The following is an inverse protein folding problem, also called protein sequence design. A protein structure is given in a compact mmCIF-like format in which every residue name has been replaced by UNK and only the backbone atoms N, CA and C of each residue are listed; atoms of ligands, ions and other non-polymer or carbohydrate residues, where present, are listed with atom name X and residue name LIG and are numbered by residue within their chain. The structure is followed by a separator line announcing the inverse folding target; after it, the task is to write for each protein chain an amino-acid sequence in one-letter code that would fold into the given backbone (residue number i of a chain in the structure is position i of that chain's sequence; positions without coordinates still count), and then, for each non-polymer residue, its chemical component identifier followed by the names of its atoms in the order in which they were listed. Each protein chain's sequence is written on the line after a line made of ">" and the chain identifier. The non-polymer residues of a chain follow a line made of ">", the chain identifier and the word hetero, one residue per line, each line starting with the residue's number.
data_IF_768774643053
#
_entry.id   IF_768774643053
#
_cell.length_a   1.000
_cell.length_b   1.000
_cell.length_c   1.000
_cell.angle_alpha   90.00
_cell.angle_beta   90.00
_cell.angle_gamma   90.00
#
_symmetry.space_group_name_H-M   'P 1'
#
loop_
_entity.id
_entity.type
_entity.pdbx_description
1 polymer ?
#
# COMPACT_ATOMS: atom_id res chain seq x y z
N UNK A 1 -16.51 4.23 10.15
CA UNK A 1 -15.80 4.24 9.17
C UNK A 1 -15.41 5.58 8.88
N UNK A 2 -14.19 6.20 8.75
CA UNK A 2 -13.37 7.64 8.54
C UNK A 2 -12.86 7.31 7.54
N UNK A 3 -12.74 8.54 6.92
CA UNK A 3 -12.07 8.68 5.78
C UNK A 3 -10.30 9.07 6.47
N UNK A 4 -9.34 8.18 5.78
CA UNK A 4 -7.85 8.34 6.28
C UNK A 4 -7.42 9.11 4.92
N UNK A 5 -6.39 9.70 5.14
CA UNK A 5 -5.19 10.30 4.72
C UNK A 5 -3.63 9.59 4.64
N UNK A 6 -2.95 9.37 3.57
CA UNK A 6 -1.73 9.05 3.97
C UNK A 6 -0.54 9.52 2.67
N UNK A 7 0.84 9.34 2.76
CA UNK A 7 1.69 10.01 1.59
C UNK A 7 2.83 9.31 1.75
N UNK A 8 3.70 9.17 0.46
CA UNK A 8 4.90 8.64 0.91
C UNK A 8 5.76 10.06 1.99
N UNK A 9 6.93 9.84 2.06
CA UNK A 9 8.02 10.55 2.96
C UNK A 9 7.81 12.31 2.20
N UNK A 10 8.06 11.92 0.66
CA UNK A 10 8.60 13.51 -0.19
C UNK A 10 7.20 13.83 -0.23
N UNK A 11 6.21 13.52 0.08
CA UNK A 11 4.44 13.74 -0.62
C UNK A 11 4.39 13.70 -2.03
N UNK A 12 5.06 13.05 -2.80
CA UNK A 12 4.92 12.80 -4.41
C UNK A 12 3.28 12.22 -4.65
N UNK A 13 3.78 11.27 -3.36
CA UNK A 13 2.16 10.29 -4.10
C UNK A 13 1.59 10.37 -2.74
N UNK A 14 0.44 10.79 -2.83
CA UNK A 14 -0.66 10.84 -1.89
C UNK A 14 -1.80 10.16 -2.31
N UNK A 15 -2.38 9.73 -1.17
CA UNK A 15 -4.17 8.97 -1.31
C UNK A 15 -4.96 9.33 0.07
N UNK A 16 -6.14 9.13 -0.43
CA UNK A 16 -7.65 9.29 0.17
C UNK A 16 -8.09 7.65 0.38
N UNK A 17 -8.27 7.27 1.69
CA UNK A 17 -8.85 6.05 1.92
C UNK A 17 -10.23 6.62 2.21
N UNK A 18 -11.20 6.49 1.96
CA UNK A 18 -12.62 6.39 1.69
C UNK A 18 -13.55 5.27 2.43
N UNK A 19 -14.18 6.20 3.74
CA UNK A 19 -15.34 4.89 4.46
C UNK A 19 -14.23 3.97 4.76
N UNK A 20 -12.78 4.14 5.84
CA UNK A 20 -12.00 3.44 5.98
C UNK A 20 -11.98 2.52 6.91
N UNK A 21 -11.77 0.95 6.94
CA UNK A 21 -11.63 0.14 8.32
C UNK A 21 -10.62 0.60 9.14
N UNK A 22 -10.82 0.21 10.45
CA UNK A 22 -10.32 0.32 11.53
C UNK A 22 -9.18 -0.48 11.72
N UNK A 23 -9.32 -1.96 11.29
CA UNK A 23 -8.15 -3.26 11.58
C UNK A 23 -7.20 -3.08 10.57
N UNK A 24 -5.83 -3.41 10.95
CA UNK A 24 -4.59 -4.00 10.33
C UNK A 24 -3.88 -4.92 10.76
N UNK A 25 -3.38 -5.49 9.37
CA UNK A 25 -2.51 -6.54 9.75
C UNK A 25 -1.06 -6.79 9.73
N UNK A 26 -0.53 -7.42 10.48
CA UNK A 26 1.36 -7.73 10.41
C UNK A 26 1.56 -8.38 9.62
N UNK A 27 2.26 -8.81 8.82
CA UNK A 27 3.22 -9.94 7.94
C UNK A 27 4.48 -10.02 8.39
N UNK A 28 5.18 -10.92 9.04
CA UNK A 28 6.56 -10.74 8.82
C UNK A 28 6.97 -12.45 8.25
N UNK A 29 6.65 -12.59 7.19
CA UNK A 29 7.15 -13.45 6.29
C UNK A 29 8.39 -12.98 5.52
N UNK A 30 9.44 -13.35 4.98
CA UNK A 30 10.12 -13.87 4.52
C UNK A 30 10.36 -12.01 3.66
N UNK A 31 9.77 -11.97 2.41
CA UNK A 31 9.43 -11.20 1.76
C UNK A 31 8.97 -9.97 2.60
N UNK A 32 7.77 -9.84 3.16
CA UNK A 32 7.75 -8.59 4.00
C UNK A 32 8.73 -8.11 4.72
N UNK A 33 9.81 -9.23 5.31
CA UNK A 33 10.94 -8.40 5.82
C UNK A 33 12.00 -7.80 5.28
N UNK A 34 12.07 -8.59 4.02
CA UNK A 34 13.13 -8.00 3.05
C UNK A 34 12.62 -6.36 2.63
N UNK A 35 11.65 -6.34 2.25
CA UNK A 35 11.04 -5.36 1.29
C UNK A 35 10.82 -4.14 2.03
N UNK A 36 10.35 -4.39 3.65
CA UNK A 36 10.18 -3.13 4.77
C UNK A 36 11.20 -3.67 5.92
N UNK A 37 12.14 -4.51 5.73
CA UNK A 37 12.80 -4.10 6.81
C UNK A 37 13.20 -4.82 8.06
N UNK A 38 11.50 -5.42 8.19
CA UNK A 38 11.32 -5.18 9.57
C UNK A 38 9.28 -5.99 9.13
N UNK A 39 8.69 -6.43 10.26
CA UNK A 39 7.23 -6.80 10.27
C UNK A 39 6.10 -5.31 9.30
N UNK A 40 5.74 -5.87 8.39
CA UNK A 40 4.63 -5.43 8.01
C UNK A 40 3.81 -4.86 8.01
N UNK A 41 3.10 -3.98 8.52
CA UNK A 41 2.05 -3.14 9.43
C UNK A 41 1.30 -2.95 7.67
N UNK A 42 -0.05 -3.63 7.44
CA UNK A 42 -0.68 -2.93 6.66
C UNK A 42 -1.95 -3.17 6.93
N UNK A 43 -2.78 -2.09 6.03
CA UNK A 43 -3.95 -1.58 6.28
C UNK A 43 -5.08 -2.07 4.85
N UNK A 44 -5.97 -2.49 4.99
CA UNK A 44 -6.55 -3.09 3.78
C UNK A 44 -8.08 -1.91 3.09
N UNK A 45 -7.46 -1.33 1.91
CA UNK A 45 -8.42 -0.75 1.17
C UNK A 45 -9.06 -1.03 -0.20
N UNK A 46 -10.25 -1.00 -0.44
CA UNK A 46 -10.52 -1.56 -1.60
C UNK A 46 -10.76 0.05 -2.29
N UNK A 47 -10.25 -1.06 -3.74
CA UNK A 47 -9.91 -0.11 -4.58
C UNK A 47 -10.67 0.79 -5.12
N UNK A 48 -11.94 0.53 -5.20
CA UNK A 48 -13.11 1.69 -5.72
C UNK A 48 -13.44 2.98 -4.28
N UNK A 49 -12.31 2.88 -3.17
CA UNK A 49 -12.86 3.66 -2.48
C UNK A 49 -11.35 4.19 -2.25
N UNK A 50 -10.36 3.47 -2.96
CA UNK A 50 -9.01 4.49 -2.61
C UNK A 50 -8.38 5.59 -4.00
N UNK A 51 -8.35 6.18 -3.50
CA UNK A 51 -7.88 7.87 -4.29
C UNK A 51 -6.41 8.42 -4.49
N UNK A 52 -5.73 7.94 -5.07
CA UNK A 52 -4.23 8.16 -5.29
C UNK A 52 -3.91 9.36 -6.11
N UNK A 53 -3.12 10.80 -5.51
CA UNK A 53 -2.65 11.43 -6.68
C UNK A 53 -1.16 11.11 -6.39
N UNK A 54 -0.87 11.39 -7.91
CA UNK A 54 0.94 11.03 -8.03
C UNK A 54 1.29 9.91 -8.07
N UNK A 55 0.38 8.77 -8.89
CA UNK A 55 0.41 7.89 -9.49
C UNK A 55 1.48 7.59 -10.59
N UNK A 56 1.67 8.84 -11.32
CA UNK A 56 2.99 8.72 -11.54
C UNK A 56 4.76 8.77 -11.74
N UNK A 57 4.67 9.01 -10.22
CA UNK A 57 5.55 8.35 -9.42
C UNK A 57 5.37 7.17 -8.91
N UNK A 58 5.08 6.74 -8.96
CA UNK A 58 4.66 5.00 -8.04
C UNK A 58 5.68 4.53 -9.51
N UNK A 59 6.30 3.41 -8.39
CA UNK A 59 6.90 1.94 -9.23
C UNK A 59 6.77 1.01 -8.54
N UNK A 60 6.81 -0.31 -9.04
CA UNK A 60 5.93 -1.30 -8.30
C UNK A 60 7.11 -2.59 -9.07
N UNK A 61 7.27 -3.40 -8.02
CA UNK A 61 7.95 -4.62 -8.09
C UNK A 61 7.26 -5.76 -7.82
N UNK A 62 7.26 -6.88 -8.99
CA UNK A 62 6.72 -7.97 -9.08
C UNK A 62 7.31 -9.13 -7.69
N UNK A 63 7.33 -9.45 -6.18
CA UNK A 63 7.92 -9.72 -5.33
C UNK A 63 7.33 -11.35 -5.23
N UNK A 64 7.01 -11.53 -6.29
CA UNK A 64 6.07 -13.02 -5.97
C UNK A 64 5.26 -13.38 -8.01
N UNK A 65 4.55 -14.46 -7.91
CA UNK A 65 3.95 -14.79 -9.09
C UNK A 65 2.69 -14.50 -8.71
N UNK A 66 2.25 -14.10 -7.04
CA UNK A 66 0.90 -13.59 -6.87
C UNK A 66 0.63 -12.04 -6.62
N UNK A 67 1.86 -11.38 -6.36
CA UNK A 67 1.79 -9.93 -5.67
C UNK A 67 2.66 -9.08 -6.43
N UNK A 68 2.47 -7.41 -6.42
CA UNK A 68 3.48 -6.78 -6.47
C UNK A 68 3.29 -5.62 -5.51
N UNK A 69 4.24 -5.00 -5.16
CA UNK A 69 4.71 -4.42 -4.17
C UNK A 69 4.93 -3.03 -4.60
N UNK A 70 4.28 -1.28 -4.25
CA UNK A 70 4.27 -0.26 -4.55
C UNK A 70 5.47 0.75 -3.76
N UNK A 71 5.95 1.32 -4.48
CA UNK A 71 6.93 2.35 -3.72
C UNK A 71 7.10 3.37 -4.50
N UNK A 72 7.25 4.44 -4.21
CA UNK A 72 7.68 6.18 -4.38
C UNK A 72 8.78 6.04 -5.33
N UNK A 73 9.21 6.25 -6.36
CA UNK A 73 10.33 6.09 -7.58
C UNK A 73 10.78 7.31 -6.93
N UNK A 74 10.57 8.49 -6.30
CA UNK A 74 11.18 9.32 -5.63
C UNK A 74 11.64 9.22 -4.48
N UNK A 75 11.57 8.81 -3.59
CA UNK A 75 12.30 8.96 -1.81
C UNK A 75 11.90 7.51 -1.56
N UNK A 76 11.59 6.41 -2.72
CA UNK A 76 11.55 4.93 -2.06
C UNK A 76 10.83 4.59 -0.79
N UNK A 77 9.67 5.51 -0.01
CA UNK A 77 9.11 4.97 0.81
C UNK A 77 8.00 3.65 -0.10
N UNK A 78 7.76 2.65 0.71
CA UNK A 78 7.26 1.21 0.63
C UNK A 78 5.67 2.16 1.17
N UNK A 79 4.74 1.78 -0.04
CA UNK A 79 3.35 2.31 -0.70
C UNK A 79 1.96 0.87 0.16
N UNK A 80 2.58 -0.04 -0.69
CA UNK A 80 1.22 -0.69 -0.82
C UNK A 80 1.78 -2.00 -1.45
N UNK A 81 1.04 -3.03 -1.34
CA UNK A 81 0.95 -4.43 -1.79
C UNK A 81 -0.10 -5.01 -2.46
N UNK A 82 -0.29 -5.45 -3.64
CA UNK A 82 -1.58 -6.02 -4.14
C UNK A 82 -1.25 -7.17 -4.90
N UNK A 83 -2.47 -8.23 -4.66
CA UNK A 83 -2.83 -9.26 -5.66
C UNK A 83 -2.66 -9.09 -6.98
N UNK A 84 -1.96 -10.05 -8.14
CA UNK A 84 -1.94 -9.97 -9.56
C UNK A 84 -2.14 -11.00 -9.78
N UNK A 85 -3.07 -11.71 -9.13
CA UNK A 85 -3.74 -13.00 -9.34
C UNK A 85 -5.46 -12.52 -9.89
N UNK A 86 -5.76 -12.93 -10.94
CA UNK A 86 -6.39 -12.62 -12.14
C UNK A 86 -7.92 -12.68 -11.07
N UNK A 87 -7.87 -13.83 -10.02
CA UNK A 87 -9.28 -14.26 -9.33
C UNK A 87 -9.96 -13.59 -8.41
N UNK A 88 -8.40 -12.19 -7.93
CA UNK A 88 -8.59 -11.13 -6.58
C UNK A 88 -8.48 -9.87 -7.94
N UNK A 89 -9.08 -9.48 -8.89
CA UNK A 89 -9.29 -8.21 -9.25
C UNK A 89 -10.44 -7.60 -9.54
N UNK A 90 -10.80 -6.81 -8.79
CA UNK A 90 -9.62 -5.59 -8.68
C UNK A 90 -9.40 -5.92 -7.38
N UNK A 91 -8.08 -5.98 -7.25
CA UNK A 91 -6.89 -6.54 -5.66
C UNK A 91 -7.45 -5.22 -4.85
N UNK A 92 -7.41 -5.41 -3.90
CA UNK A 92 -7.36 -4.35 -2.60
C UNK A 92 -5.98 -3.70 -2.40
N UNK A 93 -5.99 -2.46 -2.05
CA UNK A 93 -4.63 -1.74 -1.57
C UNK A 93 -4.23 -2.33 0.20
N UNK A 94 -3.32 -3.21 0.12
CA UNK A 94 -2.43 -3.29 1.49
C UNK A 94 -2.22 -2.46 1.64
N UNK A 95 -2.42 -0.95 2.26
CA UNK A 95 -1.48 0.21 2.53
C UNK A 95 -0.28 -0.47 3.54
N UNK A 96 0.73 0.54 3.57
CA UNK A 96 1.29 0.39 4.58
C UNK A 96 1.33 1.84 5.90
N UNK A 97 0.74 1.10 7.00
CA UNK A 97 0.22 1.65 8.02
C UNK A 97 0.80 3.02 8.21
N UNK A 98 2.15 3.03 8.21
CA UNK A 98 3.15 3.93 8.63
C UNK A 98 2.91 5.33 7.62
N UNK A 99 2.08 5.17 6.79
CA UNK A 99 2.23 6.18 5.71
C UNK A 99 0.49 6.89 5.59
N UNK A 100 0.04 6.42 6.79
CA UNK A 100 -0.89 7.18 7.28
C UNK A 100 -0.80 8.19 8.21
N UNK A 101 -1.60 9.70 7.83
CA UNK A 101 -1.19 10.74 8.26
C UNK A 101 -1.73 10.57 9.87
N UNK A 102 -2.31 10.12 10.46
CA UNK A 102 -2.88 9.88 11.80
C UNK A 102 -2.89 8.15 12.26
#
# INVERSE_FOLDING_TARGET
>A
MTDRTGQCQCGAVRYVLRDAAEAFTACHCTICQRTSGGINLAFSSPAERTEITGAEHVRSYRSSDWAERSFCGICGSNLWYRSTLPEDQPAEYSIGLGTLDD
#
